data_IF_258726485286
#
_entry.id   IF_258726485286
#
_cell.length_a   1.000
_cell.length_b   1.000
_cell.length_c   1.000
_cell.angle_alpha   90.00
_cell.angle_beta   90.00
_cell.angle_gamma   90.00
#
_symmetry.space_group_name_H-M   'P 1'
#
loop_
_entity.id
_entity.type
_entity.pdbx_description
1 polymer ?
#
# COMPACT_ATOMS: atom_id res chain seq x y z
N UNK A 1 46.99 16.10 15.07
CA UNK A 1 45.40 16.59 13.93
C UNK A 1 45.31 15.80 12.88
N UNK A 2 44.31 14.60 13.12
CA UNK A 2 43.75 13.77 12.22
C UNK A 2 42.53 13.72 12.60
N UNK A 3 41.83 14.60 11.91
CA UNK A 3 39.74 14.19 11.43
C UNK A 3 39.75 12.98 10.81
N UNK A 4 39.22 11.92 11.96
CA UNK A 4 38.67 10.67 11.25
C UNK A 4 37.13 11.15 11.27
N UNK A 5 36.57 11.37 9.95
CA UNK A 5 35.17 11.62 9.60
C UNK A 5 35.11 9.75 9.45
N UNK A 6 33.85 9.32 10.21
CA UNK A 6 33.64 7.66 10.29
C UNK A 6 32.04 7.84 9.22
N UNK A 7 32.72 7.64 8.08
CA UNK A 7 31.70 7.26 7.22
C UNK A 7 30.30 5.63 7.47
N UNK A 8 29.31 6.11 8.29
CA UNK A 8 29.08 5.49 8.84
C UNK A 8 27.69 4.77 7.63
N UNK A 9 28.38 3.64 6.53
CA UNK A 9 27.68 3.20 5.51
C UNK A 9 26.41 2.39 6.12
N UNK A 10 24.91 2.91 6.08
CA UNK A 10 23.95 2.60 6.74
C UNK A 10 23.57 0.99 5.66
N UNK A 11 23.85 -0.26 5.56
CA UNK A 11 23.25 -1.16 4.62
C UNK A 11 21.79 -0.99 4.64
N UNK A 12 21.21 -0.41 4.08
CA UNK A 12 19.32 -0.89 3.45
C UNK A 12 19.64 -1.63 2.06
N UNK A 13 19.11 -2.47 1.71
CA UNK A 13 17.94 -3.25 2.68
C UNK A 13 17.38 -4.70 1.73
N UNK A 14 18.04 -5.66 2.07
CA UNK A 14 17.30 -6.39 1.19
C UNK A 14 17.61 -7.89 1.27
N UNK A 15 17.34 -8.31 2.72
CA UNK A 15 16.69 -9.50 3.88
C UNK A 15 15.07 -9.10 3.77
N UNK A 16 14.77 -10.49 2.99
CA UNK A 16 13.42 -11.06 3.58
C UNK A 16 13.14 -10.74 5.37
N UNK A 17 12.82 -10.17 6.04
CA UNK A 17 12.48 -10.19 7.15
C UNK A 17 13.79 -9.81 8.33
N UNK A 18 14.22 -8.87 7.95
CA UNK A 18 14.98 -7.58 8.93
C UNK A 18 15.13 -7.11 10.28
N UNK A 19 13.65 -7.95 10.72
CA UNK A 19 13.15 -7.23 11.74
C UNK A 19 14.49 -8.49 13.10
N UNK A 20 15.64 -8.21 13.43
CA UNK A 20 16.12 -9.28 14.98
C UNK A 20 15.34 -9.60 16.06
N UNK A 21 15.24 -10.66 16.32
CA UNK A 21 13.88 -10.93 17.42
C UNK A 21 14.52 -11.50 18.37
N UNK A 22 14.29 -11.78 19.87
CA UNK A 22 14.32 -12.65 20.70
C UNK A 22 13.42 -14.13 20.10
N UNK A 23 14.49 -14.99 20.44
CA UNK A 23 13.97 -16.44 20.13
C UNK A 23 13.57 -16.98 21.62
N UNK A 24 12.26 -17.55 21.53
CA UNK A 24 11.64 -18.55 22.21
C UNK A 24 11.62 -19.82 21.99
N UNK A 25 12.58 -20.62 22.49
CA UNK A 25 12.78 -22.29 21.94
C UNK A 25 11.52 -23.23 23.18
N UNK A 26 10.80 -23.65 22.74
CA UNK A 26 10.03 -24.78 23.53
C UNK A 26 9.82 -26.01 23.22
N UNK A 27 9.69 -27.13 24.30
CA UNK A 27 9.71 -28.91 23.76
C UNK A 27 8.97 -28.65 23.02
N UNK A 28 9.63 -29.68 21.53
CA UNK A 28 8.10 -30.06 20.13
C UNK A 28 7.55 -29.24 19.93
N UNK A 29 7.77 -27.74 19.68
CA UNK A 29 7.23 -26.59 19.14
C UNK A 29 7.66 -25.62 18.55
N UNK A 30 7.10 -25.10 17.42
CA UNK A 30 7.73 -24.23 16.63
C UNK A 30 8.61 -22.92 17.21
N UNK A 31 9.73 -22.49 17.76
CA UNK A 31 9.99 -21.23 18.33
C UNK A 31 9.33 -20.31 17.76
N UNK A 32 9.15 -19.18 19.21
CA UNK A 32 8.30 -18.25 19.00
C UNK A 32 9.79 -16.97 18.62
N UNK A 33 9.45 -16.17 17.79
CA UNK A 33 10.53 -15.03 17.86
C UNK A 33 9.38 -13.64 18.33
N UNK A 34 10.04 -12.37 18.76
CA UNK A 34 9.44 -11.59 19.23
C UNK A 34 10.30 -10.13 20.31
N UNK A 35 9.82 -9.87 21.38
CA UNK A 35 10.50 -9.57 22.38
C UNK A 35 10.23 -9.97 23.64
N UNK A 36 11.00 -10.14 24.23
CA UNK A 36 10.69 -10.60 25.75
C UNK A 36 11.05 -9.12 25.97
N UNK A 37 9.16 -8.89 27.17
CA UNK A 37 9.16 -7.47 28.10
C UNK A 37 9.33 -7.75 29.32
N UNK A 38 9.29 -8.79 29.92
CA UNK A 38 9.79 -9.06 31.01
C UNK A 38 10.02 -10.17 31.79
N UNK A 39 11.04 -10.76 32.23
CA UNK A 39 11.18 -12.13 32.94
C UNK A 39 10.66 -11.95 34.62
N UNK A 40 10.12 -12.81 35.08
CA UNK A 40 9.42 -12.96 36.35
C UNK A 40 10.30 -14.12 36.67
N UNK A 41 9.80 -14.57 38.25
CA UNK A 41 10.05 -15.79 38.81
C UNK A 41 9.72 -17.25 37.87
N UNK A 42 8.38 -16.97 37.33
CA UNK A 42 7.89 -18.44 37.50
C UNK A 42 7.68 -18.51 35.71
N UNK A 43 7.35 -17.32 35.30
CA UNK A 43 6.95 -16.79 33.67
C UNK A 43 7.70 -15.28 33.19
N UNK A 44 7.96 -15.56 31.75
CA UNK A 44 8.19 -14.44 30.61
C UNK A 44 7.00 -13.66 30.47
N UNK A 45 6.68 -12.85 30.00
CA UNK A 45 5.75 -11.59 28.96
C UNK A 45 6.92 -11.42 27.92
N UNK A 46 6.17 -12.13 26.53
CA UNK A 46 6.68 -12.50 25.71
C UNK A 46 5.49 -11.57 24.74
N UNK A 47 6.38 -10.54 23.59
CA UNK A 47 5.40 -9.88 22.50
C UNK A 47 6.00 -11.14 21.48
N UNK A 48 5.19 -11.72 21.01
CA UNK A 48 5.28 -12.61 19.81
C UNK A 48 4.95 -11.73 18.47
N UNK A 49 5.91 -11.76 17.43
CA UNK A 49 5.44 -10.84 16.22
C UNK A 49 5.84 -11.90 15.09
N UNK A 50 4.64 -11.94 14.50
CA UNK A 50 4.07 -12.68 13.23
C UNK A 50 4.19 -11.88 11.74
N UNK A 51 5.63 -11.67 11.12
CA UNK A 51 5.35 -11.14 10.05
C UNK A 51 5.50 -11.93 8.65
N UNK A 52 3.90 -11.93 8.51
CA UNK A 52 3.46 -12.95 7.21
C UNK A 52 3.87 -11.99 6.00
N UNK A 53 4.00 -12.57 4.64
CA UNK A 53 4.50 -11.80 3.09
C UNK A 53 2.94 -11.38 2.51
N UNK A 54 2.94 -10.12 2.59
CA UNK A 54 2.05 -9.43 2.24
C UNK A 54 0.53 -9.22 3.02
N UNK A 55 1.07 -9.37 4.45
CA UNK A 55 -0.12 -9.15 5.33
C UNK A 55 0.30 -8.15 6.16
N UNK A 56 -0.52 -7.70 7.21
CA UNK A 56 0.09 -7.02 8.45
C UNK A 56 0.70 -7.47 9.27
N UNK A 57 1.52 -6.57 10.15
CA UNK A 57 2.78 -7.62 11.38
C UNK A 57 1.90 -7.65 12.74
N UNK A 58 1.72 -9.34 12.92
CA UNK A 58 0.71 -9.32 14.00
C UNK A 58 1.64 -9.19 15.47
N UNK A 59 0.66 -9.23 16.28
CA UNK A 59 1.56 -9.08 17.61
C UNK A 59 0.80 -9.21 18.86
N UNK A 60 1.01 -10.63 19.11
CA UNK A 60 0.62 -11.30 20.48
C UNK A 60 1.19 -11.21 21.20
N UNK A 61 0.61 -11.01 22.77
CA UNK A 61 0.94 -11.25 24.41
C UNK A 61 1.18 -11.99 24.70
N UNK A 62 1.63 -12.76 25.44
CA UNK A 62 1.89 -14.38 25.77
C UNK A 62 2.70 -14.39 26.96
N UNK A 63 1.90 -15.43 27.76
CA UNK A 63 2.71 -15.15 29.52
C UNK A 63 3.20 -16.80 28.86
N UNK A 64 4.45 -17.10 29.09
CA UNK A 64 4.99 -18.71 28.82
C UNK A 64 5.75 -18.78 30.52
N UNK A 65 5.57 -19.82 30.70
CA UNK A 65 6.01 -20.27 31.80
C UNK A 65 7.78 -21.16 31.13
N UNK A 66 8.32 -20.55 32.39
CA UNK A 66 9.81 -20.94 32.57
C UNK A 66 10.13 -22.30 32.15
N UNK A 67 9.39 -23.38 32.87
CA UNK A 67 9.32 -24.78 32.62
C UNK A 67 9.14 -25.32 31.26
N UNK A 68 8.35 -24.33 30.58
CA UNK A 68 7.79 -24.68 29.13
C UNK A 68 9.00 -24.20 28.26
N UNK A 69 10.09 -23.30 28.42
CA UNK A 69 10.99 -22.79 28.17
C UNK A 69 12.13 -23.43 27.82
N UNK A 70 12.75 -24.30 26.76
CA UNK A 70 14.04 -25.01 26.73
C UNK A 70 15.15 -24.22 26.55
N UNK A 71 15.41 -22.72 25.87
CA UNK A 71 16.03 -21.71 25.61
C UNK A 71 15.44 -20.48 25.55
N UNK A 72 16.12 -19.74 25.86
CA UNK A 72 15.98 -18.35 25.35
C UNK A 72 17.13 -17.66 24.82
N UNK A 73 17.03 -17.04 23.38
CA UNK A 73 17.79 -16.42 22.98
C UNK A 73 17.57 -14.82 22.64
N UNK A 74 18.40 -14.02 23.10
CA UNK A 74 17.64 -12.40 23.21
C UNK A 74 19.09 -11.91 22.40
N UNK A 75 18.07 -11.38 21.28
CA UNK A 75 19.67 -9.94 20.44
C UNK A 75 20.28 -9.17 21.44
N UNK A 76 21.10 -8.51 20.97
CA UNK A 76 21.62 -7.38 21.72
C UNK A 76 20.69 -6.15 22.12
N UNK A 77 21.10 -5.57 23.21
CA UNK A 77 20.42 -4.53 23.83
C UNK A 77 20.12 -2.94 22.54
N UNK A 78 21.03 -2.62 22.16
CA UNK A 78 20.87 -1.84 20.79
C UNK A 78 19.79 -2.20 19.72
N UNK A 79 19.36 -3.37 18.86
CA UNK A 79 18.49 -4.02 18.36
C UNK A 79 17.46 -3.99 18.87
N UNK A 80 17.60 -4.64 20.47
CA UNK A 80 16.15 -4.90 21.30
C UNK A 80 15.82 -3.44 21.29
N UNK A 81 16.23 -2.32 21.49
CA UNK A 81 16.13 -0.96 21.82
C UNK A 81 15.15 -0.58 20.50
N UNK A 82 15.84 -0.84 19.54
CA UNK A 82 15.17 -0.49 18.19
C UNK A 82 14.13 -0.97 17.94
N UNK A 83 14.05 -2.26 18.57
CA UNK A 83 12.46 -3.03 18.05
C UNK A 83 11.21 -2.97 19.17
N UNK A 84 12.12 -2.16 20.39
CA UNK A 84 10.81 -1.50 21.59
C UNK A 84 9.79 -0.38 20.12
N UNK A 85 10.86 0.33 19.95
CA UNK A 85 10.73 1.50 19.25
C UNK A 85 9.82 1.65 17.92
N UNK A 86 10.13 -0.18 17.07
CA UNK A 86 9.31 -0.46 15.82
C UNK A 86 7.64 -1.04 16.59
N UNK A 87 7.69 -1.19 17.19
CA UNK A 87 6.31 -1.72 18.06
C UNK A 87 5.45 -0.86 18.82
N UNK A 88 6.31 -0.10 19.37
CA UNK A 88 5.18 1.28 20.24
C UNK A 88 4.81 1.94 18.37
N UNK A 89 5.48 2.24 18.07
CA UNK A 89 4.95 2.99 16.54
C UNK A 89 4.21 2.47 15.74
N UNK A 90 4.27 0.92 15.55
CA UNK A 90 3.08 0.14 15.00
C UNK A 90 2.00 0.17 16.18
N UNK A 91 2.27 -0.22 17.22
CA UNK A 91 0.53 0.28 18.07
C UNK A 91 0.57 1.93 17.97
N UNK A 92 1.07 2.47 17.94
CA UNK A 92 0.58 3.96 17.82
C UNK A 92 -0.36 4.42 16.53
N UNK A 93 0.32 3.99 15.47
CA UNK A 93 -0.02 3.84 14.42
C UNK A 93 -1.42 2.81 13.98
N UNK A 94 -1.54 1.67 14.64
CA UNK A 94 -2.49 1.27 14.40
C UNK A 94 -4.01 1.69 15.72
N UNK A 95 -3.71 2.33 16.67
CA UNK A 95 -4.42 2.83 17.54
C UNK A 95 -5.14 4.01 17.07
N UNK A 96 -4.11 4.75 16.07
CA UNK A 96 -4.89 5.56 15.18
C UNK A 96 -5.86 5.70 13.93
N UNK A 97 -5.29 4.28 13.46
CA UNK A 97 -6.36 3.71 12.08
C UNK A 97 -7.46 3.17 12.82
N UNK A 98 -7.08 2.17 14.22
CA UNK A 98 -8.25 1.73 14.32
C UNK A 98 -9.42 2.75 15.20
N UNK A 99 -8.68 3.45 15.72
CA UNK A 99 -9.71 4.74 16.27
C UNK A 99 -10.83 5.15 15.24
N UNK A 100 -9.83 5.63 13.86
CA UNK A 100 -11.26 6.19 13.01
C UNK A 100 -11.63 5.17 12.13
N UNK A 101 -11.23 4.01 11.84
CA UNK A 101 -12.34 3.45 11.75
C UNK A 101 -13.37 2.62 12.31
N UNK A 102 -13.27 2.75 13.70
CA UNK A 102 -13.95 2.03 14.59
C UNK A 102 -15.35 3.53 14.96
N UNK A 103 -14.84 4.60 14.37
CA UNK A 103 -15.41 5.93 14.97
C UNK A 103 -16.54 5.68 14.04
N UNK A 104 -15.65 5.53 13.13
CA UNK A 104 -16.56 5.54 11.37
C UNK A 104 -17.83 4.23 11.42
N UNK A 105 -17.75 3.27 11.51
CA UNK A 105 -18.90 2.19 12.01
C UNK A 105 -19.88 2.76 13.15
N UNK A 106 -19.60 3.72 13.82
CA UNK A 106 -20.13 4.10 15.29
C UNK A 106 -21.11 5.38 14.85
N UNK A 107 -20.79 6.11 13.95
CA UNK A 107 -21.61 7.25 13.64
C UNK A 107 -21.45 8.50 14.32
N UNK A 108 -20.13 8.05 15.52
CA UNK A 108 -19.55 9.43 16.02
C UNK A 108 -18.86 10.45 15.10
N UNK A 109 -19.60 11.44 16.04
CA UNK A 109 -19.11 12.95 15.20
C UNK A 109 -17.44 13.17 15.30
N UNK A 110 -16.71 13.20 13.83
CA UNK A 110 -14.85 13.04 13.81
C UNK A 110 -14.80 14.46 14.58
N UNK A 111 -14.14 14.62 15.73
CA UNK A 111 -12.79 15.97 16.02
C UNK A 111 -12.40 15.56 14.96
N UNK A 112 -12.47 16.34 14.59
CA UNK A 112 -11.42 16.43 13.18
C UNK A 112 -9.66 16.78 13.01
N UNK A 113 -9.30 15.61 12.55
CA UNK A 113 -7.68 15.65 12.49
C UNK A 113 -7.09 17.02 12.61
N UNK A 114 -6.26 17.19 13.86
CA UNK A 114 -5.89 18.75 13.87
C UNK A 114 -4.92 18.97 12.59
N UNK A 115 -5.46 20.27 12.47
CA UNK A 115 -4.90 20.57 11.00
C UNK A 115 -6.01 20.36 9.72
N UNK A 116 -6.46 19.97 9.76
CA UNK A 116 -7.78 20.07 8.66
C UNK A 116 -8.43 21.44 8.56
N UNK A 117 -8.76 21.84 7.83
CA UNK A 117 -9.01 23.51 7.46
C UNK A 117 -9.58 24.11 6.41
N UNK A 118 -10.23 25.12 5.89
CA UNK A 118 -11.08 24.75 4.67
C UNK A 118 -10.50 26.05 3.93
N UNK A 119 -10.52 25.71 2.48
CA UNK A 119 -10.08 26.45 1.23
C UNK A 119 -11.26 26.35 0.23
N UNK A 120 -11.26 27.48 -0.73
CA UNK A 120 -12.12 26.93 -1.97
C UNK A 120 -11.87 25.79 -3.11
N UNK A 121 -12.44 25.31 -3.41
CA UNK A 121 -12.19 23.95 -4.14
C UNK A 121 -11.59 24.71 -5.74
N UNK A 122 -10.37 23.93 -6.70
CA UNK A 122 -10.10 24.46 -7.22
C UNK A 122 -10.90 23.87 -8.63
N UNK A 123 -11.35 23.00 -8.74
CA UNK A 123 -12.43 22.47 -9.48
C UNK A 123 -13.57 22.49 -9.90
N UNK A 124 -14.11 24.08 -9.14
CA UNK A 124 -15.39 24.22 -9.62
C UNK A 124 -15.57 25.69 -10.37
N UNK A 125 -14.64 26.50 -11.01
CA UNK A 125 -14.46 27.53 -11.43
C UNK A 125 -15.25 28.37 -10.87
N UNK A 126 -15.60 28.37 -10.02
CA UNK A 126 -17.08 29.57 -9.34
C UNK A 126 -16.23 30.32 -7.89
N UNK A 127 -15.47 29.37 -6.90
CA UNK A 127 -14.71 29.34 -5.86
C UNK A 127 -15.68 29.49 -4.96
N UNK A 128 -17.07 28.66 -4.84
CA UNK A 128 -18.41 28.73 -3.87
C UNK A 128 -17.73 27.76 -3.10
N UNK A 129 -17.80 25.67 -3.88
CA UNK A 129 -17.32 25.11 -3.14
C UNK A 129 -16.13 25.37 -2.54
N UNK A 130 -16.69 25.02 -0.85
CA UNK A 130 -15.36 24.60 0.01
C UNK A 130 -14.62 23.56 0.07
N UNK A 131 -13.46 22.99 0.11
CA UNK A 131 -12.80 21.51 0.35
C UNK A 131 -12.26 21.80 1.84
N UNK A 132 -11.89 21.03 2.39
CA UNK A 132 -11.18 20.50 2.87
C UNK A 132 -9.68 20.96 3.05
N UNK A 133 -8.44 20.90 3.62
CA UNK A 133 -7.37 21.22 3.68
C UNK A 133 -6.44 20.26 4.42
N UNK A 134 -5.75 19.59 4.16
CA UNK A 134 -4.52 19.07 5.53
C UNK A 134 -3.20 19.75 4.54
N UNK A 135 -2.19 20.48 5.83
CA UNK A 135 -0.76 20.40 5.25
C UNK A 135 -0.03 20.05 5.99
N UNK A 136 0.30 18.71 5.28
CA UNK A 136 1.25 17.70 5.67
C UNK A 136 2.91 18.56 5.45
N UNK A 137 4.16 17.37 5.83
CA UNK A 137 5.63 18.06 5.50
C UNK A 137 6.12 18.19 4.16
N UNK A 138 5.38 17.46 3.10
CA UNK A 138 5.59 17.04 1.89
C UNK A 138 4.53 17.22 0.60
N UNK A 139 3.19 17.26 1.29
CA UNK A 139 2.43 17.26 0.12
C UNK A 139 1.23 18.04 1.06
N UNK A 140 0.07 18.75 0.44
CA UNK A 140 -0.96 19.73 0.67
C UNK A 140 -2.21 18.46 -0.04
N UNK A 141 -2.97 18.17 1.33
CA UNK A 141 -4.01 17.51 0.57
C UNK A 141 -5.41 18.44 0.70
N UNK A 142 -5.88 18.59 -0.85
CA UNK A 142 -7.19 19.60 -0.85
C UNK A 142 -8.24 18.41 -1.36
N UNK A 143 -9.54 18.79 -0.72
CA UNK A 143 -10.65 17.65 -1.19
C UNK A 143 -12.08 18.31 -0.89
N UNK A 144 -12.88 17.53 -1.86
CA UNK A 144 -14.07 17.79 -1.53
C UNK A 144 -15.09 17.02 -0.96
N UNK A 145 -14.26 15.44 -0.48
CA UNK A 145 -14.78 14.53 -0.14
C UNK A 145 -14.99 14.72 1.17
N UNK A 146 -15.75 14.00 1.93
CA UNK A 146 -16.20 13.50 3.30
C UNK A 146 -15.53 13.76 4.40
N UNK A 147 -15.27 13.95 5.92
CA UNK A 147 -14.26 13.67 6.37
C UNK A 147 -13.68 12.76 7.02
N UNK A 148 -13.74 11.68 7.00
CA UNK A 148 -13.69 10.11 7.31
C UNK A 148 -12.55 10.02 6.48
N UNK A 149 -13.00 10.20 5.14
CA UNK A 149 -12.37 9.41 3.66
C UNK A 149 -10.91 10.97 3.35
N UNK A 150 -11.14 12.16 3.73
CA UNK A 150 -10.28 13.22 3.64
C UNK A 150 -8.99 13.13 5.10
N UNK A 151 -9.45 12.38 6.20
CA UNK A 151 -8.26 12.06 6.80
C UNK A 151 -8.07 10.79 6.45
N UNK A 152 -8.41 9.86 6.38
CA UNK A 152 -8.22 8.62 5.97
C UNK A 152 -6.58 8.66 4.78
N UNK A 153 -6.60 9.67 3.76
CA UNK A 153 -6.16 9.70 2.55
C UNK A 153 -5.02 10.90 3.28
N UNK A 154 -5.33 11.88 4.21
CA UNK A 154 -4.14 12.39 4.88
C UNK A 154 -2.69 11.69 5.23
N UNK A 155 -3.80 11.07 6.42
CA UNK A 155 -3.03 9.74 7.17
C UNK A 155 -1.88 8.72 6.42
N UNK A 156 -2.76 8.15 5.47
CA UNK A 156 -2.23 7.70 4.48
C UNK A 156 -0.86 8.10 3.51
N UNK A 157 -1.28 9.53 3.23
CA UNK A 157 -0.01 9.85 2.50
C UNK A 157 1.34 10.12 3.08
N UNK A 158 0.65 10.48 4.77
CA UNK A 158 2.13 10.92 5.72
C UNK A 158 2.86 10.16 5.97
N UNK A 159 2.01 8.54 6.12
CA UNK A 159 2.72 7.31 6.15
C UNK A 159 4.01 7.00 4.60
N UNK A 160 3.05 7.00 3.73
CA UNK A 160 3.54 6.77 2.44
C UNK A 160 4.73 7.43 2.30
N UNK A 161 4.82 9.00 2.14
CA UNK A 161 5.73 9.37 2.14
C UNK A 161 6.89 9.32 2.65
N UNK A 162 6.75 9.14 3.96
CA UNK A 162 7.84 8.57 5.24
C UNK A 162 8.24 7.10 4.80
N UNK A 163 7.85 6.85 4.58
CA UNK A 163 7.58 5.36 3.45
C UNK A 163 8.86 5.47 2.62
N UNK A 164 8.44 6.18 1.52
CA UNK A 164 9.23 6.04 0.13
C UNK A 164 10.81 7.12 0.67
N UNK A 165 10.52 7.92 1.66
CA UNK A 165 11.94 8.42 2.20
C UNK A 165 13.16 7.69 2.83
N UNK A 166 12.50 6.42 3.37
CA UNK A 166 13.41 5.53 3.90
C UNK A 166 13.64 4.87 2.18
N UNK A 167 12.75 4.23 1.84
CA UNK A 167 13.84 3.49 0.64
C UNK A 167 14.91 3.81 -0.37
N UNK A 168 13.99 5.47 -0.76
CA UNK A 168 14.47 6.64 -2.11
C UNK A 168 14.73 7.54 -1.20
N UNK A 169 16.20 7.73 -0.46
CA UNK A 169 16.09 9.04 0.36
C UNK A 169 16.22 10.42 -0.66
N UNK A 170 15.19 11.29 0.03
CA UNK A 170 16.03 13.05 -0.88
C UNK A 170 17.01 13.15 -0.98
N UNK A 171 17.22 13.66 -2.25
CA UNK A 171 18.33 14.14 -2.90
C UNK A 171 18.19 15.71 -3.44
N UNK A 172 16.97 16.50 -2.95
CA UNK A 172 16.85 18.07 -2.68
C UNK A 172 16.69 18.73 -1.58
N UNK A 173 16.72 19.53 -1.25
CA UNK A 173 16.93 20.17 -0.06
C UNK A 173 15.35 21.30 0.16
N UNK A 174 14.97 21.38 0.72
CA UNK A 174 13.72 22.32 0.46
C UNK A 174 12.59 21.82 -0.49
N UNK A 175 12.39 20.63 -1.13
CA UNK A 175 11.23 20.61 -2.24
C UNK A 175 10.12 21.24 -2.02
N UNK A 176 9.16 21.53 -3.02
CA UNK A 176 7.99 22.42 -2.22
C UNK A 176 7.06 21.03 -2.24
N UNK A 177 6.03 21.19 -0.97
CA UNK A 177 5.11 20.35 -1.15
C UNK A 177 4.18 20.36 -2.31
N UNK A 178 3.91 18.81 -2.99
CA UNK A 178 3.03 18.24 -3.70
C UNK A 178 1.94 18.53 -3.73
N UNK A 179 1.00 19.22 -4.04
CA UNK A 179 -0.41 19.71 -3.85
C UNK A 179 -1.47 18.21 -4.47
N UNK A 180 -2.35 17.25 -3.35
CA UNK A 180 -3.19 16.46 -4.02
C UNK A 180 -4.34 16.79 -3.83
N UNK A 181 -4.93 16.98 -5.37
CA UNK A 181 -6.51 17.52 -5.29
C UNK A 181 -7.30 15.76 -5.30
N UNK A 182 -8.30 15.58 -4.58
CA UNK A 182 -8.66 14.30 -4.09
C UNK A 182 -10.27 15.30 -4.75
N UNK A 183 -10.96 14.68 -5.16
CA UNK A 183 -12.46 14.86 -5.90
C UNK A 183 -13.26 14.22 -5.57
N UNK A 184 -14.28 14.18 -5.18
CA UNK A 184 -15.69 13.62 -4.72
C UNK A 184 -16.16 13.05 -5.70
N UNK A 185 -16.11 13.73 -6.93
CA UNK A 185 -16.88 12.94 -8.07
C UNK A 185 -16.75 12.86 -9.13
N UNK A 186 -17.43 12.13 -10.68
CA UNK A 186 -16.03 12.15 -11.42
C UNK A 186 -16.37 13.51 -12.38
N UNK A 187 -17.70 14.76 -11.99
CA UNK A 187 -17.28 15.04 -12.47
C UNK A 187 -16.56 17.03 -12.18
N UNK A 188 -16.10 16.49 -10.86
CA UNK A 188 -15.11 17.48 -10.36
C UNK A 188 -14.11 17.14 -11.02
N UNK A 189 -13.47 15.65 -11.00
CA UNK A 189 -12.79 15.13 -11.48
C UNK A 189 -12.23 15.72 -13.00
N UNK A 190 -13.51 15.42 -13.53
CA UNK A 190 -13.34 15.88 -15.41
C UNK A 190 -13.25 17.16 -15.36
N UNK A 191 -13.65 18.12 -14.68
CA UNK A 191 -12.72 19.64 -14.43
C UNK A 191 -11.47 19.92 -14.21
N UNK A 192 -11.05 19.18 -13.50
CA UNK A 192 -9.64 19.35 -13.22
C UNK A 192 -8.93 18.62 -14.17
N UNK A 193 -9.46 17.83 -14.87
CA UNK A 193 -8.49 17.04 -15.75
C UNK A 193 -9.04 17.23 -17.45
N UNK A 194 -9.98 18.22 -17.38
CA UNK A 194 -10.31 19.21 -18.72
C UNK A 194 -9.26 19.66 -19.71
N UNK A 195 -7.89 20.28 -19.24
CA UNK A 195 -6.95 21.14 -19.75
C UNK A 195 -5.68 19.56 -20.28
N UNK A 196 -5.90 18.22 -19.98
CA UNK A 196 -4.91 17.44 -19.97
C UNK A 196 -5.37 16.44 -21.36
N UNK A 197 -6.83 16.54 -22.06
CA UNK A 197 -6.99 16.37 -23.23
C UNK A 197 -7.84 14.80 -23.16
N UNK A 198 -8.19 14.89 -22.17
CA UNK A 198 -9.54 13.38 -21.97
C UNK A 198 -8.86 12.77 -21.22
N UNK A 199 -7.72 12.65 -20.46
CA UNK A 199 -7.35 11.64 -20.13
C UNK A 199 -8.14 10.36 -19.40
N UNK A 200 -8.34 9.56 -19.97
CA UNK A 200 -9.04 8.27 -19.17
C UNK A 200 -8.29 7.53 -17.97
N UNK A 201 -7.51 7.78 -17.47
CA UNK A 201 -7.02 7.81 -16.31
C UNK A 201 -7.73 8.02 -14.92
N UNK A 202 -8.23 7.50 -14.17
CA UNK A 202 -8.69 8.08 -13.11
C UNK A 202 -7.85 9.04 -11.60
N UNK A 203 -6.86 9.23 -12.14
CA UNK A 203 -5.86 10.22 -11.75
C UNK A 203 -4.60 9.80 -12.31
N UNK A 204 -4.08 11.28 -12.25
CA UNK A 204 -2.64 11.39 -13.04
C UNK A 204 -1.85 12.67 -12.15
N UNK A 205 0.07 12.56 -11.69
CA UNK A 205 0.45 13.52 -11.63
C UNK A 205 1.21 14.36 -12.82
N UNK A 206 1.10 16.03 -12.48
CA UNK A 206 1.25 16.65 -13.19
C UNK A 206 2.58 17.62 -12.82
N UNK A 207 3.75 17.14 -13.06
CA UNK A 207 4.95 17.87 -12.81
C UNK A 207 5.14 19.34 -12.85
N UNK A 208 4.64 19.81 -13.78
CA UNK A 208 4.48 21.08 -14.28
C UNK A 208 3.98 21.93 -12.71
N UNK A 209 2.81 21.76 -12.69
CA UNK A 209 1.78 21.93 -11.44
C UNK A 209 2.57 21.75 -10.01
N UNK A 210 3.30 20.46 -9.80
CA UNK A 210 3.13 20.10 -9.00
C UNK A 210 1.98 19.15 -8.08
N UNK A 211 1.40 18.56 -8.95
CA UNK A 211 -0.23 18.69 -8.36
C UNK A 211 -0.57 17.40 -8.80
N UNK A 212 -0.89 16.16 -7.89
CA UNK A 212 -1.56 14.64 -8.23
C UNK A 212 -3.23 15.07 -8.55
N UNK A 213 -3.92 14.67 -9.36
CA UNK A 213 -5.47 14.80 -9.53
C UNK A 213 -5.51 13.63 -9.20
N UNK A 214 -7.02 13.38 -8.25
CA UNK A 214 -7.30 11.55 -8.41
C UNK A 214 -8.92 12.29 -8.49
N UNK A 215 -9.74 10.80 -8.57
CA UNK A 215 -10.88 10.93 -8.78
C UNK A 215 -11.30 9.56 -8.28
N UNK A 216 -12.46 9.99 -6.96
CA UNK A 216 -13.18 9.33 -6.50
C UNK A 216 -14.85 9.43 -6.20
N UNK A 217 -15.19 8.24 -6.25
CA UNK A 217 -16.84 7.89 -6.50
C UNK A 217 -17.13 7.33 -5.01
N UNK A 218 -16.18 7.38 -3.85
CA UNK A 218 -16.23 6.47 -2.87
C UNK A 218 -17.10 7.09 -1.47
N UNK A 219 -17.45 8.39 -2.09
CA UNK A 219 -18.68 9.08 -1.14
C UNK A 219 -20.12 8.50 -1.32
N UNK A 220 -20.59 8.70 -3.32
CA UNK A 220 -21.92 8.01 -3.86
C UNK A 220 -21.62 5.98 -3.08
N UNK A 221 -20.81 5.91 -3.23
CA UNK A 221 -20.85 4.19 -3.02
C UNK A 221 -21.22 4.11 -1.36
N UNK A 222 -20.46 4.84 -0.59
CA UNK A 222 -20.69 4.67 1.02
C UNK A 222 -22.09 4.85 1.25
N UNK A 223 -22.92 5.62 0.62
CA UNK A 223 -23.90 5.96 0.73
C UNK A 223 -24.91 5.14 0.38
N UNK A 224 -24.62 4.32 -0.53
CA UNK A 224 -25.36 3.35 -1.17
C UNK A 224 -24.73 2.07 -0.10
N UNK A 225 -24.22 1.64 0.32
CA UNK A 225 -23.78 0.53 1.37
C UNK A 225 -24.59 1.20 2.84
N UNK A 226 -24.65 2.52 3.12
CA UNK A 226 -25.45 2.70 4.34
C UNK A 226 -27.06 2.51 4.34
N UNK A 227 -27.66 2.52 3.05
CA UNK A 227 -28.74 2.58 2.53
C UNK A 227 -29.09 0.91 2.58
N UNK A 228 -28.10 0.36 2.22
CA UNK A 228 -28.16 -1.51 1.76
C UNK A 228 -27.76 -1.69 3.47
N UNK A 229 -27.13 -0.98 4.36
CA UNK A 229 -26.80 -2.13 6.15
C UNK A 229 -28.25 -1.15 6.73
N UNK A 230 -29.14 -0.46 6.56
CA UNK A 230 -29.99 -0.33 6.71
C UNK A 230 -31.02 -1.06 6.28
N UNK A 231 -31.37 -1.42 4.93
CA UNK A 231 -32.08 -2.55 4.34
C UNK A 231 -31.99 -4.16 5.04
N UNK A 232 -30.38 -4.38 5.31
CA UNK A 232 -30.15 -5.65 5.44
C UNK A 232 -30.47 -5.41 7.22
N UNK A 233 -30.27 -4.75 8.23
CA UNK A 233 -30.70 -4.71 9.24
C UNK A 233 -32.40 -4.80 9.95
N UNK A 234 -32.69 -4.24 9.37
CA UNK A 234 -34.49 -4.28 8.54
C UNK A 234 -34.90 -6.13 8.46
N UNK A 235 -33.94 -6.35 7.69
CA UNK A 235 -34.35 -7.52 7.08
C UNK A 235 -33.84 -8.58 8.23
N UNK A 236 -32.68 -8.85 9.11
CA UNK A 236 -32.29 -9.53 9.80
C UNK A 236 -33.33 -9.99 11.02
N UNK A 237 -34.04 -8.07 11.21
CA UNK A 237 -35.29 -8.30 12.33
C UNK A 237 -36.67 -9.11 11.83
N UNK A 238 -36.68 -8.66 10.42
CA UNK A 238 -38.14 -9.43 9.99
C UNK A 238 -37.50 -10.86 10.09
N UNK A 239 -36.17 -11.19 9.98
CA UNK A 239 -36.24 -12.92 10.01
C UNK A 239 -36.39 -13.73 11.30
N UNK A 240 -35.66 -12.45 12.39
CA UNK A 240 -35.58 -13.12 13.91
C UNK A 240 -36.78 -13.04 14.06
N UNK A 241 -37.43 -11.58 13.83
CA UNK A 241 -39.33 -12.02 14.35
C UNK A 241 -39.96 -13.02 14.12
N UNK A 242 -39.68 -13.35 12.53
CA UNK A 242 -40.37 -15.10 11.81
C UNK A 242 -39.92 -15.98 12.74
N UNK A 243 -38.86 -16.21 12.94
CA UNK A 243 -38.44 -17.08 14.01
C UNK A 243 -39.18 -17.39 15.15
N UNK A 244 -39.18 -16.44 15.66
CA UNK A 244 -39.93 -16.07 17.58
C UNK A 244 -41.48 -16.24 17.07
N UNK A 245 -41.88 -15.92 16.29
CA UNK A 245 -42.94 -16.01 15.54
C UNK A 245 -43.22 -17.24 15.42
N UNK A 246 -42.97 -18.28 14.67
CA UNK A 246 -42.82 -19.59 14.46
C UNK A 246 -42.68 -20.56 15.98
N UNK A 247 -41.64 -19.87 17.01
CA UNK A 247 -41.58 -20.85 17.91
C UNK A 247 -42.28 -20.78 18.99
N UNK A 248 -42.97 -19.59 18.72
CA UNK A 248 -44.17 -19.40 19.64
C UNK A 248 -45.62 -20.38 19.30
N UNK A 249 -45.71 -19.54 17.70
CA UNK A 249 -47.01 -20.64 17.32
C UNK A 249 -46.58 -22.09 18.05
N UNK A 250 -45.65 -22.86 17.59
CA UNK A 250 -45.19 -24.47 17.89
C UNK A 250 -44.75 -24.20 20.05
N UNK A 251 -45.19 -23.83 20.30
CA UNK A 251 -45.16 -23.56 21.83
C UNK A 251 -43.39 -24.08 22.02
N UNK A 252 -42.91 -23.54 21.24
CA UNK A 252 -41.00 -23.80 21.45
C UNK A 252 -40.58 -25.02 21.09
N UNK A 253 -41.06 -26.03 20.38
CA UNK A 253 -41.01 -27.06 19.26
C UNK A 253 -41.51 -26.72 18.31
N UNK A 254 -40.83 -25.56 17.13
CA UNK A 254 -41.41 -26.20 15.55
C UNK A 254 -40.47 -27.36 14.89
N UNK A 255 -41.35 -27.63 13.61
CA UNK A 255 -40.96 -28.46 13.24
C UNK A 255 -38.92 -27.92 12.37
N UNK A 256 -38.15 -28.84 11.89
CA UNK A 256 -36.67 -29.05 11.83
C UNK A 256 -36.73 -28.15 10.38
N UNK A 257 -37.71 -28.24 9.80
CA UNK A 257 -37.61 -28.02 7.93
C UNK A 257 -38.06 -26.59 7.78
N UNK A 258 -39.14 -25.82 8.97
CA UNK A 258 -39.81 -24.72 9.12
C UNK A 258 -39.01 -24.03 9.98
N UNK A 259 -37.80 -24.44 10.61
CA UNK A 259 -36.98 -23.85 11.48
C UNK A 259 -35.33 -23.81 10.73
N UNK A 260 -35.55 -24.67 9.77
CA UNK A 260 -34.13 -24.74 8.39
C UNK A 260 -34.28 -23.01 7.55
N UNK A 261 -35.22 -23.09 7.49
CA UNK A 261 -35.51 -22.00 6.39
C UNK A 261 -35.10 -20.70 6.92
N UNK A 262 -35.44 -20.44 8.05
CA UNK A 262 -35.16 -19.53 8.62
C UNK A 262 -33.35 -19.59 9.21
N UNK A 263 -32.81 -20.15 9.38
CA UNK A 263 -31.11 -20.59 8.97
C UNK A 263 -30.88 -20.32 8.13
N UNK A 264 -31.21 -20.96 6.82
CA UNK A 264 -31.17 -20.79 5.47
C UNK A 264 -31.39 -19.27 4.92
N UNK A 265 -32.02 -18.42 5.32
CA UNK A 265 -32.07 -17.07 4.83
C UNK A 265 -31.47 -16.69 5.72
N UNK A 266 -30.49 -16.75 7.14
CA UNK A 266 -29.89 -15.66 7.68
C UNK A 266 -28.49 -15.98 6.67
N UNK A 267 -28.23 -17.13 6.43
CA UNK A 267 -27.18 -17.97 6.18
C UNK A 267 -26.74 -16.73 4.82
N UNK A 268 -27.90 -16.82 4.18
CA UNK A 268 -27.66 -15.65 2.66
C UNK A 268 -27.36 -14.59 2.96
N UNK A 269 -28.65 -14.12 4.11
CA UNK A 269 -28.44 -12.72 4.05
C UNK A 269 -27.02 -12.10 4.67
N UNK A 270 -26.45 -12.72 5.40
CA UNK A 270 -25.01 -12.77 6.23
C UNK A 270 -23.84 -12.94 4.95
N UNK A 271 -23.75 -13.73 3.72
CA UNK A 271 -22.90 -13.58 2.91
C UNK A 271 -23.45 -12.62 1.50
N UNK A 272 -24.59 -11.94 1.26
CA UNK A 272 -24.85 -10.63 0.80
C UNK A 272 -24.12 -9.46 1.68
N UNK A 273 -24.53 -9.76 2.89
CA UNK A 273 -23.66 -8.31 3.93
C UNK A 273 -22.32 -8.79 3.60
N UNK A 274 -21.54 -9.83 4.06
CA UNK A 274 -19.93 -9.32 3.67
C UNK A 274 -19.91 -9.31 1.78
N UNK A 275 -19.71 -9.41 1.38
CA UNK A 275 -19.94 -9.50 -0.28
C UNK A 275 -20.44 -7.89 -0.09
N UNK A 276 -21.02 -7.00 0.07
CA UNK A 276 -21.20 -5.55 0.23
C UNK A 276 -20.12 -5.15 0.96
N UNK A 277 -19.62 -5.29 1.99
CA UNK A 277 -18.37 -5.15 2.66
C UNK A 277 -17.68 -5.09 2.29
N UNK A 278 -17.05 -6.14 1.55
CA UNK A 278 -15.91 -6.75 0.83
C UNK A 278 -16.03 -5.92 -0.92
N UNK A 279 -16.99 -5.39 -1.08
CA UNK A 279 -16.61 -4.64 -2.52
C UNK A 279 -16.34 -2.97 -1.79
N UNK A 280 -16.97 -2.16 -1.04
CA UNK A 280 -16.48 -1.16 -0.26
C UNK A 280 -14.82 -1.18 0.36
N UNK A 281 -14.39 -2.41 0.58
CA UNK A 281 -13.26 -2.40 1.18
C UNK A 281 -12.34 -2.62 -0.09
N UNK A 282 -12.88 -2.94 -1.30
CA UNK A 282 -11.87 -3.51 -2.36
C UNK A 282 -11.72 -1.59 -3.11
N UNK A 283 -12.86 -1.14 -3.13
CA UNK A 283 -13.01 0.17 -4.24
C UNK A 283 -12.06 1.09 -2.94
N UNK A 284 -11.95 1.06 -1.95
CA UNK A 284 -11.32 1.96 -0.94
C UNK A 284 -9.79 1.68 -1.14
N UNK A 285 -9.65 0.42 -1.42
CA UNK A 285 -7.73 0.41 -1.64
C UNK A 285 -7.87 0.59 -2.75
N UNK A 286 -8.66 0.33 -3.81
CA UNK A 286 -8.02 0.62 -5.25
C UNK A 286 -7.83 2.53 -5.50
N UNK A 287 -8.64 3.10 -4.61
CA UNK A 287 -8.30 4.32 -4.06
C UNK A 287 -7.17 4.85 -3.91
N UNK A 288 -7.00 3.94 -2.83
CA UNK A 288 -5.70 4.23 -1.92
C UNK A 288 -4.46 4.03 -2.88
N UNK A 289 -4.54 2.96 -3.73
CA UNK A 289 -3.31 2.50 -4.40
C UNK A 289 -3.11 3.55 -5.65
N UNK A 290 -4.20 3.90 -6.17
CA UNK A 290 -4.19 5.13 -7.47
C UNK A 290 -3.36 6.42 -6.79
N UNK A 291 -3.89 6.47 -5.50
CA UNK A 291 -3.19 7.76 -4.67
C UNK A 291 -2.01 7.69 -4.61
N UNK A 292 -1.72 6.59 -4.39
CA UNK A 292 -0.05 6.15 -3.51
C UNK A 292 0.88 5.99 -5.08
N UNK A 293 0.21 5.18 -5.99
CA UNK A 293 0.83 5.65 -7.61
C UNK A 293 1.26 6.90 -7.78
N UNK A 294 -0.01 8.36 -8.09
CA UNK A 294 0.87 8.98 -8.39
C UNK A 294 1.65 9.74 -7.43
N UNK A 295 1.74 9.85 -6.16
CA UNK A 295 2.50 9.99 -5.08
C UNK A 295 3.89 9.64 -4.88
N UNK A 296 3.85 8.51 -5.50
CA UNK A 296 5.21 8.19 -5.87
C UNK A 296 5.76 8.99 -7.04
N UNK A 297 5.15 9.25 -8.22
CA UNK A 297 5.81 9.84 -9.09
C UNK A 297 5.75 11.04 -8.76
N UNK A 298 5.09 12.18 -8.05
CA UNK A 298 5.42 13.55 -7.50
C UNK A 298 6.81 13.03 -6.69
N UNK A 299 6.84 12.10 -5.49
CA UNK A 299 8.31 12.38 -4.37
C UNK A 299 8.90 12.25 -5.78
N UNK A 300 9.09 11.66 -6.30
CA UNK A 300 10.26 10.93 -7.60
C UNK A 300 10.58 12.17 -7.65
N UNK A 301 9.78 12.88 -8.55
CA UNK A 301 9.90 14.31 -9.33
C UNK A 301 10.35 15.52 -8.64
N UNK A 302 10.27 15.35 -7.56
CA UNK A 302 10.16 16.68 -6.45
C UNK A 302 11.70 16.46 -5.57
N UNK A 303 11.67 15.33 -4.86
CA UNK A 303 12.61 14.92 -3.92
C UNK A 303 13.44 13.93 -4.57
N UNK A 304 13.77 13.44 -5.39
CA UNK A 304 14.62 12.44 -5.68
C UNK A 304 15.55 12.30 -6.77
N UNK A 305 14.45 12.65 -8.08
CA UNK A 305 15.12 13.08 -9.55
C UNK A 305 14.10 13.96 -10.28
N UNK A 306 14.62 15.20 -9.96
CA UNK A 306 13.96 16.31 -10.83
C UNK A 306 13.98 16.25 -12.56
N UNK A 307 12.45 16.53 -13.01
CA UNK A 307 11.90 16.57 -14.03
C UNK A 307 13.33 17.64 -14.83
N UNK A 308 13.22 18.12 -14.16
CA UNK A 308 14.55 20.09 -14.99
C UNK A 308 15.36 19.15 -14.92
N UNK A 309 16.06 17.99 -14.16
CA UNK A 309 17.08 17.40 -14.30
C UNK A 309 16.84 16.06 -15.11
N UNK A 310 16.02 15.73 -16.53
CA UNK A 310 15.87 14.41 -16.86
C UNK A 310 15.23 13.43 -16.23
N UNK A 311 14.45 13.71 -14.97
CA UNK A 311 14.21 12.46 -14.49
C UNK A 311 14.37 10.94 -14.28
N UNK A 312 13.71 9.84 -14.31
CA UNK A 312 13.77 8.51 -14.23
C UNK A 312 13.46 8.58 -15.84
N UNK A 313 13.88 7.40 -16.47
CA UNK A 313 13.26 6.66 -17.85
C UNK A 313 12.16 5.95 -17.48
N UNK A 314 10.84 6.06 -18.13
CA UNK A 314 9.63 6.34 -17.85
C UNK A 314 9.56 4.76 -17.28
N UNK A 315 9.71 3.42 -18.19
CA UNK A 315 10.04 1.88 -17.23
C UNK A 315 9.98 2.14 -16.22
N UNK A 316 11.55 3.08 -15.62
CA UNK A 316 11.37 2.57 -14.15
C UNK A 316 10.35 3.51 -13.37
N UNK A 317 10.53 4.87 -13.84
CA UNK A 317 9.18 5.75 -12.73
C UNK A 317 8.08 4.77 -12.45
N UNK A 318 7.55 4.46 -13.99
CA UNK A 318 6.08 3.97 -14.00
C UNK A 318 6.00 2.71 -12.61
N UNK A 319 7.34 1.67 -13.04
CA UNK A 319 7.78 0.11 -12.56
C UNK A 319 7.26 0.53 -11.17
N UNK A 320 8.43 1.62 -10.66
CA UNK A 320 8.12 1.86 -8.88
C UNK A 320 7.07 2.83 -8.28
N UNK A 321 6.32 3.46 -9.13
CA UNK A 321 5.17 3.41 -8.82
C UNK A 321 4.14 2.39 -8.39
N UNK A 322 3.94 1.52 -9.50
CA UNK A 322 3.71 0.23 -9.39
C UNK A 322 4.20 -1.04 -8.19
N UNK A 323 5.61 -0.75 -7.59
CA UNK A 323 5.90 -1.61 -6.67
C UNK A 323 5.59 -1.06 -5.23
N UNK A 324 5.75 0.56 -5.27
CA UNK A 324 4.97 0.91 -3.95
C UNK A 324 3.47 1.33 -3.85
N UNK A 325 2.71 1.12 -5.04
CA UNK A 325 0.92 1.36 -4.87
C UNK A 325 0.67 0.54 -4.02
N UNK A 326 0.60 -0.62 -4.02
CA UNK A 326 0.21 -1.49 -2.99
C UNK A 326 1.27 -2.27 -1.69
N UNK A 327 1.77 -1.19 -1.37
CA UNK A 327 2.85 -1.69 -0.74
C UNK A 327 2.07 -1.36 1.23
N UNK A 328 2.42 -2.38 1.82
CA UNK A 328 1.87 -1.60 3.54
C UNK A 328 2.82 -0.93 3.90
N UNK A 329 2.50 0.41 4.31
CA UNK A 329 3.24 0.83 5.50
C UNK A 329 2.62 0.55 7.23
N UNK A 330 3.70 0.02 7.98
CA UNK A 330 3.93 -0.29 8.86
C UNK A 330 5.18 0.17 9.86
N UNK A 331 5.04 0.58 11.19
CA UNK A 331 5.76 1.63 12.08
C UNK A 331 6.95 2.46 11.09
N UNK A 332 6.38 3.08 10.06
CA UNK A 332 7.05 3.52 9.41
C UNK A 332 7.54 2.93 7.76
N UNK A 333 8.24 1.88 7.56
CA UNK A 333 8.41 0.86 6.81
C UNK A 333 7.45 0.51 5.68
N UNK A 334 8.31 0.85 4.56
CA UNK A 334 7.62 0.03 3.24
C UNK A 334 7.81 -1.42 3.28
N UNK A 335 6.87 -2.31 3.33
CA UNK A 335 6.70 -3.50 2.90
C UNK A 335 5.91 -3.53 1.60
N UNK A 336 6.85 -3.59 0.63
CA UNK A 336 7.14 -3.94 -0.70
C UNK A 336 7.58 -5.37 -1.38
N UNK A 337 8.62 -5.73 -0.11
CA UNK A 337 9.59 -7.03 -0.04
C UNK A 337 8.96 -8.03 -0.52
N UNK A 338 7.58 -8.09 -0.74
CA UNK A 338 6.76 -9.20 -1.51
C UNK A 338 6.35 -8.83 -2.54
N UNK A 339 6.23 -9.85 -3.46
CA UNK A 339 5.48 -9.24 -4.95
C UNK A 339 3.93 -9.26 -4.77
N UNK A 340 3.05 -8.44 -5.77
CA UNK A 340 1.92 -9.22 -5.86
C UNK A 340 1.90 -10.32 -6.33
N UNK A 341 1.02 -10.70 -5.61
CA UNK A 341 0.88 -12.27 -6.35
C UNK A 341 -0.01 -12.50 -7.78
N UNK A 342 -1.02 -11.42 -7.78
CA UNK A 342 -2.10 -11.62 -8.68
C UNK A 342 -0.98 -10.84 -10.29
N UNK A 343 -0.22 -9.75 -9.21
CA UNK A 343 0.55 -9.35 -10.71
C UNK A 343 1.63 -10.22 -11.19
N UNK A 344 2.10 -10.99 -10.23
CA UNK A 344 3.44 -12.03 -10.42
C UNK A 344 2.99 -13.22 -11.21
N UNK A 345 1.69 -13.40 -11.15
CA UNK A 345 0.94 -14.63 -11.37
C UNK A 345 0.57 -14.08 -13.02
N UNK A 346 0.03 -12.90 -13.19
CA UNK A 346 -0.17 -12.36 -14.68
C UNK A 346 1.03 -12.40 -15.43
N UNK A 347 2.24 -11.93 -14.86
CA UNK A 347 3.95 -11.62 -15.63
C UNK A 347 3.97 -13.15 -16.10
N UNK A 348 3.99 -14.32 -15.21
CA UNK A 348 4.08 -15.67 -15.43
C UNK A 348 3.68 -16.37 -16.67
N UNK A 349 2.43 -16.06 -16.68
CA UNK A 349 1.35 -16.43 -17.71
C UNK A 349 1.66 -15.78 -19.16
N UNK A 350 1.94 -14.40 -19.20
CA UNK A 350 2.30 -13.86 -20.10
C UNK A 350 4.04 -14.25 -20.92
N UNK A 351 5.03 -14.81 -19.70
CA UNK A 351 6.22 -15.16 -19.81
C UNK A 351 6.01 -16.60 -20.37
N UNK A 352 5.31 -17.01 -20.06
CA UNK A 352 4.88 -18.59 -20.58
C UNK A 352 4.47 -18.65 -21.97
N UNK A 353 3.54 -17.54 -22.59
CA UNK A 353 2.88 -17.24 -23.22
C UNK A 353 3.48 -17.16 -24.44
N UNK A 354 4.91 -16.02 -24.01
CA UNK A 354 5.91 -15.58 -25.36
C UNK A 354 5.44 -14.46 -25.71
N UNK A 355 4.09 -13.60 -24.86
CA UNK A 355 4.41 -12.42 -24.51
C UNK A 355 4.41 -11.65 -24.40
N UNK A 356 5.45 -11.83 -23.30
CA UNK A 356 6.56 -10.48 -22.54
C UNK A 356 7.45 -10.09 -24.25
N UNK A 357 7.21 -8.84 -24.43
CA UNK A 357 8.47 -8.00 -25.06
C UNK A 357 9.40 -8.39 -25.34
N UNK A 358 10.61 -7.69 -26.44
CA UNK A 358 11.89 -7.93 -25.93
C UNK A 358 12.29 -6.71 -25.03
N UNK A 359 13.22 -6.76 -24.17
CA UNK A 359 13.36 -5.65 -23.28
C UNK A 359 13.49 -4.68 -23.54
N UNK A 360 14.58 -4.78 -24.45
CA UNK A 360 15.08 -3.21 -25.41
C UNK A 360 13.91 -2.81 -26.07
N UNK A 361 13.03 -3.31 -26.16
CA UNK A 361 11.91 -2.33 -26.85
C UNK A 361 10.90 -1.88 -25.89
N UNK A 362 10.68 -2.19 -24.74
CA UNK A 362 10.25 -1.03 -23.52
C UNK A 362 11.26 -0.41 -22.86
N UNK A 363 12.66 -1.16 -22.77
CA UNK A 363 13.26 0.03 -22.39
C UNK A 363 13.11 1.59 -23.32
N UNK A 364 12.67 1.44 -24.54
CA UNK A 364 12.95 2.45 -25.00
C UNK A 364 11.41 2.95 -25.16
N UNK A 365 10.74 2.35 -24.91
CA UNK A 365 8.97 2.98 -25.37
C UNK A 365 9.20 4.32 -24.42
N UNK A 366 8.22 5.22 -25.35
CA UNK A 366 8.23 6.14 -24.93
C UNK A 366 6.52 6.48 -24.26
N UNK A 367 6.71 8.00 -24.17
CA UNK A 367 4.67 8.30 -22.97
C UNK A 367 3.61 7.51 -23.77
N UNK A 368 3.54 7.16 -25.29
CA UNK A 368 2.50 6.58 -26.17
C UNK A 368 2.58 5.30 -25.39
N UNK A 369 3.38 4.18 -25.40
CA UNK A 369 3.57 2.70 -24.71
C UNK A 369 2.64 2.75 -23.54
N UNK A 370 2.39 3.55 -23.15
CA UNK A 370 2.08 3.49 -21.48
C UNK A 370 0.75 4.42 -21.21
N UNK A 371 0.58 5.59 -22.12
CA UNK A 371 -0.56 5.77 -22.54
C UNK A 371 -2.22 5.30 -22.52
N UNK A 372 -3.48 5.24 -22.45
CA UNK A 372 -4.59 4.37 -22.35
C UNK A 372 -5.09 5.35 -23.52
N UNK A 373 -4.53 5.90 -24.72
CA UNK A 373 -5.87 6.43 -25.48
C UNK A 373 -6.72 5.83 -26.65
N UNK A 374 -6.84 4.53 -26.56
CA UNK A 374 -7.38 3.36 -27.15
C UNK A 374 -7.73 2.20 -26.46
N UNK A 375 -8.60 1.28 -26.97
CA UNK A 375 -9.00 0.19 -26.10
C UNK A 375 -7.45 -0.73 -26.71
N UNK A 376 -7.36 -1.08 -27.56
CA UNK A 376 -6.41 -1.84 -28.28
C UNK A 376 -4.69 -1.50 -27.72
N UNK A 377 -4.72 -0.19 -27.22
CA UNK A 377 -3.59 0.13 -26.87
C UNK A 377 -3.39 -0.13 -25.60
N UNK A 378 -4.88 -0.81 -24.42
CA UNK A 378 -5.00 -0.65 -23.32
C UNK A 378 -3.81 -2.24 -23.04
N UNK A 379 -4.39 -3.34 -23.74
CA UNK A 379 -3.11 -4.93 -23.77
C UNK A 379 -1.84 -4.35 -23.70
N UNK A 380 -1.27 -3.44 -24.74
CA UNK A 380 -0.48 -3.00 -24.97
C UNK A 380 0.65 -2.43 -23.05
N UNK A 381 -0.12 -1.47 -23.29
CA UNK A 381 -0.02 -0.68 -22.04
C UNK A 381 0.10 -1.85 -21.02
N UNK A 382 -0.86 -2.61 -20.47
CA UNK A 382 -1.00 -2.98 -19.58
C UNK A 382 -0.21 -4.35 -19.47
N UNK A 383 0.56 -4.88 -20.28
CA UNK A 383 2.02 -5.14 -20.88
C UNK A 383 3.06 -4.70 -20.62
N UNK A 384 3.27 -3.85 -21.27
CA UNK A 384 4.16 -2.47 -20.84
C UNK A 384 4.60 -2.37 -19.29
N UNK A 385 3.60 -2.00 -18.63
CA UNK A 385 3.42 -1.77 -17.03
C UNK A 385 3.68 -3.28 -16.09
N UNK A 386 3.01 -4.42 -16.81
CA UNK A 386 3.55 -5.52 -16.14
C UNK A 386 4.79 -5.78 -15.97
N UNK A 387 5.79 -5.39 -17.21
CA UNK A 387 7.00 -5.56 -17.36
C UNK A 387 7.53 -4.55 -16.63
N UNK A 388 7.43 -3.35 -16.81
CA UNK A 388 7.68 -2.21 -15.59
C UNK A 388 8.46 -2.94 -14.32
N UNK A 389 6.40 -2.87 -13.93
CA UNK A 389 6.84 -3.36 -12.90
C UNK A 389 8.01 -4.55 -11.83
N UNK A 390 7.66 -5.69 -12.86
CA UNK A 390 8.43 -7.22 -13.25
C UNK A 390 10.29 -6.33 -12.74
N UNK A 391 10.67 -6.17 -13.59
CA UNK A 391 11.93 -5.06 -13.89
C UNK A 391 12.48 -4.27 -12.82
N UNK A 392 11.33 -3.25 -12.38
CA UNK A 392 11.66 -2.33 -11.26
C UNK A 392 11.27 -3.25 -9.73
N UNK A 393 10.95 -3.89 -9.45
CA UNK A 393 10.87 -5.08 -8.44
C UNK A 393 12.27 -5.99 -8.32
N UNK A 394 12.84 -6.47 -9.44
CA UNK A 394 13.96 -7.12 -9.55
C UNK A 394 15.03 -6.25 -8.87
N UNK A 395 15.07 -4.54 -9.87
CA UNK A 395 16.29 -3.82 -9.68
C UNK A 395 16.58 -3.60 -8.20
N UNK A 396 14.90 -3.18 -7.26
CA UNK A 396 15.13 -2.55 -6.11
C UNK A 396 15.57 -3.60 -4.97
N UNK A 397 15.02 -4.76 -5.24
CA UNK A 397 14.93 -6.29 -3.67
C UNK A 397 15.90 -7.29 -4.64
N UNK A 398 16.59 -7.57 -5.86
CA UNK A 398 17.17 -8.48 -6.07
C UNK A 398 18.18 -7.89 -5.82
N UNK A 399 18.87 -7.52 -6.82
CA UNK A 399 19.89 -6.40 -7.45
C UNK A 399 20.81 -5.23 -6.31
N UNK A 400 19.24 -4.57 -5.83
CA UNK A 400 19.71 -3.48 -4.73
C UNK A 400 20.01 -2.68 -5.68
N UNK A 401 20.06 -2.10 -6.97
CA UNK A 401 20.39 -1.22 -7.98
C UNK A 401 20.54 0.00 -7.63
N UNK A 402 19.18 0.45 -7.31
CA UNK A 402 18.59 1.56 -7.16
C UNK A 402 18.80 2.21 -5.98
N UNK A 403 19.91 1.71 -4.58
CA UNK A 403 20.49 2.36 -3.64
C UNK A 403 21.69 2.93 -4.24
N UNK A 404 22.61 3.97 -3.20
CA UNK A 404 24.00 3.94 -3.28
C UNK A 404 24.60 4.57 -4.61
N UNK A 405 25.98 3.72 -5.07
CA UNK A 405 26.44 4.97 -6.72
C UNK A 405 26.28 3.79 -7.80
N UNK A 406 26.05 2.99 -7.57
CA UNK A 406 24.87 2.02 -8.58
C UNK A 406 23.91 2.96 -9.41
N UNK A 407 23.05 3.42 -8.43
CA UNK A 407 22.15 4.52 -9.44
C UNK A 407 23.15 5.86 -9.97
N UNK A 408 23.83 6.09 -8.88
CA UNK A 408 24.74 7.49 -9.51
C UNK A 408 25.55 7.52 -10.53
N UNK A 409 25.95 6.90 -10.82
CA UNK A 409 26.80 6.15 -12.26
C UNK A 409 25.56 5.89 -13.56
N UNK A 410 24.44 4.90 -13.17
CA UNK A 410 23.46 4.97 -14.05
C UNK A 410 22.87 6.19 -14.66
N UNK A 411 22.75 7.29 -13.59
CA UNK A 411 21.96 8.85 -14.25
C UNK A 411 23.37 9.32 -15.39
N UNK A 412 24.25 9.09 -15.36
CA UNK A 412 25.22 9.82 -16.29
C UNK A 412 25.07 8.81 -17.90
N UNK A 413 24.31 7.67 -17.55
CA UNK A 413 24.23 6.69 -18.77
C UNK A 413 22.13 6.93 -19.29
N UNK A 414 21.72 8.06 -18.43
CA UNK A 414 20.19 8.14 -18.86
C UNK A 414 19.55 8.61 -20.47
N UNK A 415 20.62 9.51 -20.77
CA UNK A 415 20.06 9.64 -22.49
C UNK A 415 19.87 8.32 -23.16
N UNK A 416 20.42 7.42 -22.85
CA UNK A 416 20.08 6.07 -23.47
C UNK A 416 19.89 4.62 -22.67
N UNK A 417 18.47 4.63 -23.09
CA UNK A 417 17.56 3.88 -21.71
C UNK A 417 18.42 2.07 -22.00
N UNK A 418 19.09 1.94 -22.90
CA UNK A 418 19.88 0.29 -22.60
C UNK A 418 20.71 0.92 -21.93
N UNK A 419 21.83 1.92 -22.20
CA UNK A 419 22.98 2.19 -21.35
C UNK A 419 22.58 2.20 -19.83
N UNK A 420 21.59 3.12 -19.34
CA UNK A 420 21.01 3.28 -18.12
C UNK A 420 20.65 1.83 -17.63
N UNK A 421 19.95 0.94 -18.30
CA UNK A 421 19.60 -0.29 -17.96
C UNK A 421 20.82 -1.48 -17.50
N UNK A 422 22.12 -1.20 -18.20
CA UNK A 422 23.14 -2.12 -18.17
C UNK A 422 24.00 -1.72 -17.13
N UNK A 423 23.72 -0.23 -16.94
CA UNK A 423 24.68 0.22 -15.52
C UNK A 423 24.40 0.04 -14.35
N UNK A 424 22.71 -0.28 -14.34
CA UNK A 424 21.86 -0.32 -13.25
C UNK A 424 22.09 -1.85 -12.63
N UNK A 425 21.84 -3.08 -13.70
CA UNK A 425 22.26 -4.31 -13.84
C UNK A 425 23.62 -4.68 -13.51
N UNK A 426 24.76 -3.80 -13.98
CA UNK A 426 26.32 -3.97 -14.02
C UNK A 426 26.24 -5.54 -14.98
N UNK A 427 25.58 -5.54 -16.12
CA UNK A 427 25.57 -6.64 -17.10
C UNK A 427 25.13 -6.26 -18.36
N UNK A 428 25.44 -6.79 -19.96
CA UNK A 428 24.61 -6.38 -20.99
C UNK A 428 23.79 -7.08 -21.37
N UNK A 429 22.16 -6.26 -21.80
CA UNK A 429 21.16 -6.53 -21.77
C UNK A 429 20.82 -7.91 -22.47
N UNK A 430 21.43 -8.53 -23.11
CA UNK A 430 20.77 -10.22 -23.38
C UNK A 430 21.59 -11.32 -21.95
N UNK A 431 22.34 -10.77 -21.27
CA UNK A 431 22.69 -11.76 -19.80
C UNK A 431 21.48 -10.83 -18.93
N UNK A 432 21.39 -9.80 -18.59
CA UNK A 432 20.47 -8.87 -17.61
C UNK A 432 19.53 -9.67 -17.27
N UNK A 433 18.84 -9.90 -19.32
CA UNK A 433 17.35 -9.93 -19.11
C UNK A 433 17.10 -12.14 -19.31
N UNK A 434 18.05 -11.99 -19.70
CA UNK A 434 18.06 -13.33 -19.53
C UNK A 434 18.11 -13.98 -17.30
N UNK A 435 19.25 -13.35 -16.99
CA UNK A 435 18.83 -13.20 -15.30
C UNK A 435 17.41 -12.69 -14.87
N UNK A 436 16.70 -11.62 -14.96
CA UNK A 436 15.95 -11.37 -14.50
C UNK A 436 14.60 -12.22 -15.06
N UNK A 437 14.48 -12.96 -16.14
CA UNK A 437 13.76 -14.00 -16.46
C UNK A 437 13.74 -14.85 -15.38
N UNK A 438 14.76 -15.24 -15.44
CA UNK A 438 15.14 -16.92 -14.35
C UNK A 438 14.58 -16.29 -12.46
N UNK A 439 14.68 -15.34 -12.26
CA UNK A 439 14.60 -14.10 -11.03
C UNK A 439 13.13 -14.43 -10.76
N UNK A 440 12.02 -13.74 -11.73
CA UNK A 440 10.90 -13.64 -11.87
C UNK A 440 10.19 -14.63 -11.42
N UNK A 441 10.72 -15.93 -12.53
CA UNK A 441 10.68 -17.44 -12.86
C UNK A 441 10.31 -18.41 -11.25
N UNK A 442 11.50 -18.25 -10.41
CA UNK A 442 11.62 -18.28 -9.44
C UNK A 442 11.06 -17.74 -8.31
N UNK A 443 10.57 -16.65 -8.17
CA UNK A 443 10.18 -15.68 -7.33
C UNK A 443 9.24 -16.12 -6.14
N UNK A 444 9.18 -16.37 -5.28
CA UNK A 444 7.82 -16.80 -4.24
C UNK A 444 6.75 -16.04 -4.75
N UNK A 445 5.71 -16.41 -4.75
CA UNK A 445 4.45 -16.24 -5.08
C UNK A 445 3.25 -16.11 -3.79
N UNK A 446 4.02 -16.64 -2.54
CA UNK A 446 3.08 -16.25 -1.35
C UNK A 446 4.62 -16.52 -0.92
N UNK A 447 4.51 -15.73 0.89
CA UNK A 447 5.70 -16.48 2.18
C UNK A 447 5.10 -17.48 2.29
N UNK A 448 5.61 -18.63 2.02
CA UNK A 448 5.24 -19.84 2.02
C UNK A 448 4.78 -20.15 3.87
N UNK A 449 3.63 -20.91 3.72
CA UNK A 449 3.02 -21.68 4.49
C UNK A 449 2.71 -21.70 6.02
#
# INVERSE_FOLDING_TARGET
MTTLGCLLVMMLAGQADAWKLDTVYREGREPLKGLLVRQGAEAVEFKQVVRRAGSPTLVFALTIRLSDIKRLELIDDADRAGLIQKLERLENDRRRLFAHLRRAELGGTTEDLPGLTTAPWPGDGTGKTMARVYAGNRFRLVTTAGPELAQLVALQLDQVFAAYAQVLPPRVTGAAPVTVLLARTPAEYATLAKDKGGVLNPAFFDPVANTVVCGSDLDEFEKRIDSLREHHAAEFARIQKGEQDLKTAFQNRPPADLLSTFQDARTRLRAVVERNESTIRQERRQLLERINHEACHAYLANEVFPSAKGGLPRWLDEGLAQVFEGALVEAGELRADYPDPQRLSRFRKAMQAGEIPPLAELLRADGQAFLLQHPEARRQSDRAYLVAWALAYWLLFDKQALSGTTLDKALEARANPVAFFEALSGKPLPEAEKQWREAMRTLPSSGMR
#
